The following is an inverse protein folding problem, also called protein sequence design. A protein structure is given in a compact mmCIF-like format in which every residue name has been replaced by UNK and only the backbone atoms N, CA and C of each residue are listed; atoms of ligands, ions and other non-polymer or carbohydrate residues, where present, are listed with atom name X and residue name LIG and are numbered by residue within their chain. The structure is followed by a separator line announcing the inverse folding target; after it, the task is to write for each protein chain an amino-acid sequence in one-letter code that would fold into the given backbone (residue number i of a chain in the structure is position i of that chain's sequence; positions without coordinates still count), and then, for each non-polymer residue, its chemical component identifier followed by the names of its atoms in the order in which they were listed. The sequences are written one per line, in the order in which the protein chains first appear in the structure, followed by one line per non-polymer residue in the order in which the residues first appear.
data_IF_605684361807
#
_entry.id   IF_605684361807
#
_cell.length_a   1.000
_cell.length_b   1.000
_cell.length_c   1.000
_cell.angle_alpha   90.00
_cell.angle_beta   90.00
_cell.angle_gamma   90.00
#
_symmetry.space_group_name_H-M   'P 1'
#
loop_
_entity.id
_entity.type
_entity.pdbx_description
1 polymer ?
#
# COMPACT_ATOMS: atom_id res chain seq x y z
N UNK A 1 25.11 10.00 -8.50
CA UNK A 1 24.44 11.23 -8.74
C UNK A 1 24.04 11.50 -7.43
N UNK A 2 24.01 12.47 -7.09
CA UNK A 2 23.53 13.38 -5.95
C UNK A 2 22.22 13.78 -6.32
N UNK A 3 21.23 13.22 -5.20
CA UNK A 3 19.89 13.56 -4.67
C UNK A 3 19.84 15.25 -4.78
N UNK A 4 19.03 15.24 -5.38
CA UNK A 4 18.52 17.68 -5.11
C UNK A 4 17.60 17.10 -3.92
N UNK A 5 18.55 17.78 -2.67
CA UNK A 5 17.25 18.75 -2.01
C UNK A 5 16.29 18.83 -2.33
N UNK A 6 15.00 19.01 -1.89
CA UNK A 6 14.08 19.82 -2.35
C UNK A 6 14.16 20.46 -0.58
N UNK A 7 14.87 21.97 -1.22
CA UNK A 7 14.27 22.86 0.04
C UNK A 7 12.35 23.28 0.19
N UNK A 8 12.04 22.51 1.00
CA UNK A 8 10.50 23.15 1.39
C UNK A 8 10.78 24.58 2.20
N UNK A 9 10.90 25.75 1.26
CA UNK A 9 10.52 26.92 2.13
C UNK A 9 8.91 26.71 2.65
N UNK A 10 8.69 27.18 4.24
CA UNK A 10 7.25 26.95 4.43
C UNK A 10 6.80 28.44 3.36
N UNK A 11 5.61 27.93 3.40
CA UNK A 11 4.74 28.79 2.97
C UNK A 11 3.57 29.05 4.05
N UNK A 12 3.50 29.39 4.69
CA UNK A 12 1.96 29.39 5.52
C UNK A 12 0.69 29.72 4.99
N UNK A 13 0.94 30.57 4.41
CA UNK A 13 -0.28 30.94 3.31
C UNK A 13 -1.01 30.02 2.52
N UNK A 14 -0.08 29.39 1.32
CA UNK A 14 -0.63 28.33 0.82
C UNK A 14 -0.59 27.07 2.09
N UNK A 15 0.01 26.54 2.86
CA UNK A 15 -0.47 25.65 3.38
C UNK A 15 -2.14 26.09 4.28
N UNK A 16 -2.09 26.78 4.64
CA UNK A 16 -3.17 27.44 5.38
C UNK A 16 -4.15 27.03 4.61
N UNK A 17 -4.46 27.62 2.70
CA UNK A 17 -5.67 27.17 2.07
C UNK A 17 -5.16 25.74 1.34
N UNK A 18 -4.64 25.17 1.32
CA UNK A 18 -4.52 23.92 1.04
C UNK A 18 -5.28 22.91 2.50
N UNK A 19 -5.14 23.33 3.68
CA UNK A 19 -4.99 22.80 4.61
C UNK A 19 -7.13 22.75 4.72
N UNK A 20 -7.47 24.46 4.65
CA UNK A 20 -8.68 24.34 4.38
C UNK A 20 -9.73 23.89 3.55
N UNK A 21 -9.02 23.61 2.19
CA UNK A 21 -9.52 23.05 1.34
C UNK A 21 -9.49 21.29 1.34
N UNK A 22 -8.48 21.02 1.97
CA UNK A 22 -8.82 19.14 2.50
C UNK A 22 -9.45 19.32 3.59
N UNK A 23 -9.81 19.90 4.50
CA UNK A 23 -11.00 19.96 5.59
C UNK A 23 -12.01 19.91 4.79
N UNK A 24 -12.36 21.21 3.75
CA UNK A 24 -14.36 21.47 3.21
C UNK A 24 -14.20 20.45 2.61
N UNK A 25 -13.58 19.51 1.80
CA UNK A 25 -13.59 18.62 1.39
C UNK A 25 -13.75 17.03 1.50
N UNK A 26 -13.37 16.99 2.86
CA UNK A 26 -12.88 15.84 3.83
C UNK A 26 -13.89 14.44 3.64
N UNK A 27 -15.54 14.67 3.13
CA UNK A 27 -16.55 14.10 2.72
C UNK A 27 -16.66 13.63 1.91
N UNK A 28 -16.20 14.35 1.18
CA UNK A 28 -16.99 14.57 -0.78
C UNK A 28 -15.85 13.64 -1.65
N UNK A 29 -14.91 13.01 -1.12
CA UNK A 29 -14.33 12.06 -1.57
C UNK A 29 -15.04 10.37 -1.89
N UNK A 30 -15.41 10.39 -2.72
CA UNK A 30 -16.32 8.94 -2.60
C UNK A 30 -15.65 7.78 -3.78
N UNK A 31 -14.11 8.32 -4.16
CA UNK A 31 -13.34 7.32 -4.42
C UNK A 31 -11.67 7.66 -3.90
N UNK A 32 -11.27 7.07 -2.96
CA UNK A 32 -9.78 7.27 -2.45
C UNK A 32 -8.76 7.91 -3.26
N UNK A 33 -7.68 8.61 -2.98
CA UNK A 33 -7.02 10.11 -3.71
C UNK A 33 -6.19 8.89 -4.57
N UNK A 34 -6.45 7.64 -4.66
CA UNK A 34 -5.61 6.54 -5.57
C UNK A 34 -7.21 6.22 -6.05
N UNK A 35 -7.82 6.01 -7.51
CA UNK A 35 -8.87 5.25 -8.10
C UNK A 35 -8.60 3.78 -8.00
N UNK A 36 -9.62 3.40 -8.04
CA UNK A 36 -9.89 2.23 -7.58
C UNK A 36 -8.79 0.82 -8.53
N UNK A 37 -8.89 1.05 -9.66
CA UNK A 37 -8.07 0.19 -10.66
C UNK A 37 -6.45 0.36 -10.15
N UNK A 38 -5.95 1.74 -9.86
CA UNK A 38 -5.07 2.00 -9.65
C UNK A 38 -4.27 1.48 -8.72
N UNK A 39 -5.13 1.57 -7.23
CA UNK A 39 -4.73 0.70 -6.28
C UNK A 39 -4.57 -0.62 -6.11
N UNK A 40 -5.28 -1.40 -7.13
CA UNK A 40 -5.17 -2.88 -7.45
C UNK A 40 -3.58 -3.07 -7.55
N UNK A 41 -3.25 -2.29 -8.91
CA UNK A 41 -1.80 -1.90 -9.79
C UNK A 41 -0.52 -2.11 -8.01
N UNK A 42 -1.16 -0.97 -7.25
CA UNK A 42 -0.42 -0.95 -6.45
C UNK A 42 0.11 -2.22 -5.11
N UNK A 43 -0.87 -2.59 -4.97
CA UNK A 43 -0.31 -4.28 -4.30
C UNK A 43 0.93 -4.87 -4.44
N UNK A 44 1.64 -5.15 -5.86
CA UNK A 44 2.18 -5.57 -6.23
C UNK A 44 3.88 -4.94 -6.36
N UNK A 45 3.51 -3.16 -6.53
CA UNK A 45 5.09 -2.50 -6.60
C UNK A 45 4.98 -1.63 -5.06
N UNK A 46 4.13 -1.88 -4.50
CA UNK A 46 4.01 -1.44 -3.01
C UNK A 46 5.04 -2.80 -2.26
N UNK A 47 4.57 -3.99 -2.58
CA UNK A 47 5.48 -4.77 -2.02
C UNK A 47 6.63 -4.90 -2.24
N UNK A 48 6.97 -4.99 -3.56
CA UNK A 48 8.82 -5.18 -4.29
C UNK A 48 9.16 -4.14 -3.43
N UNK A 49 8.47 -2.93 -3.45
CA UNK A 49 9.35 -1.50 -2.59
C UNK A 49 9.78 -1.17 -1.31
N UNK A 50 8.90 -2.57 -0.75
CA UNK A 50 9.03 -2.44 0.87
C UNK A 50 9.89 -3.85 0.87
N UNK A 51 9.68 -4.58 0.09
CA UNK A 51 10.51 -6.36 0.50
C UNK A 51 11.85 -5.97 1.33
N UNK A 52 12.78 -5.25 0.78
CA UNK A 52 13.88 -4.54 1.02
C UNK A 52 14.17 -3.76 2.23
N UNK A 53 13.01 -3.42 2.72
CA UNK A 53 13.16 -2.65 3.81
C UNK A 53 12.29 -3.46 4.90
N UNK A 54 11.55 -4.38 5.32
CA UNK A 54 11.22 -5.34 5.79
C UNK A 54 12.40 -6.43 6.45
N UNK A 55 12.59 -5.95 7.15
CA UNK A 55 13.00 -7.11 8.44
C UNK A 55 13.06 -7.80 8.37
N UNK A 56 13.69 -9.60 8.86
CA UNK A 56 13.62 -10.83 9.30
C UNK A 56 12.62 -11.02 10.15
N UNK A 57 11.82 -11.16 10.06
CA UNK A 57 10.49 -11.16 11.43
C UNK A 57 9.71 -10.39 10.77
N UNK A 58 9.94 -9.30 10.31
CA UNK A 58 8.43 -8.44 9.86
C UNK A 58 6.90 -8.47 8.68
N UNK A 59 6.58 -8.66 8.70
CA UNK A 59 5.35 -8.50 8.06
C UNK A 59 4.78 -7.30 7.17
N UNK A 60 4.64 -7.98 6.54
CA UNK A 60 4.04 -6.67 5.09
C UNK A 60 2.22 -7.37 4.67
N UNK A 61 1.29 -6.40 5.64
CA UNK A 61 -0.32 -6.60 5.27
C UNK A 61 -0.59 -6.48 3.98
N UNK A 62 -1.89 -7.05 3.56
CA UNK A 62 -2.38 -6.19 2.64
C UNK A 62 -4.17 -6.54 2.89
N UNK A 63 -5.08 -5.70 2.50
CA UNK A 63 -6.09 -6.07 2.92
C UNK A 63 -7.37 -6.21 1.80
N UNK A 64 -8.40 -6.77 1.68
CA UNK A 64 -8.89 -7.28 0.03
C UNK A 64 -8.47 -8.20 -0.54
N UNK A 65 -7.84 -9.12 0.40
CA UNK A 65 -7.09 -10.55 -0.56
C UNK A 65 -8.28 -11.17 -0.64
N UNK A 66 -9.71 -11.08 -0.24
CA UNK A 66 -10.74 -12.38 -0.70
C UNK A 66 -11.06 -11.59 -2.24
N UNK A 67 -11.41 -10.35 -2.61
CA UNK A 67 -11.61 -9.74 -3.67
C UNK A 67 -10.74 -10.24 -5.20
N UNK A 68 -11.15 -11.68 -4.92
CA UNK A 68 -9.99 -12.56 -6.12
C UNK A 68 -11.09 -12.73 -7.56
N UNK A 69 -12.00 -12.15 -7.79
CA UNK A 69 -12.42 -11.88 -9.06
C UNK A 69 -11.82 -10.42 -9.23
N UNK A 70 -10.81 -9.75 -8.98
CA UNK A 70 -10.19 -8.54 -9.48
C UNK A 70 -8.70 -9.21 -9.89
N UNK A 71 -8.14 -9.32 -11.11
CA UNK A 71 -6.79 -10.19 -11.57
C UNK A 71 -5.45 -9.95 -10.74
N UNK A 72 -5.58 -8.82 -10.41
CA UNK A 72 -4.15 -7.69 -9.51
C UNK A 72 -4.55 -8.23 -8.26
N UNK A 73 -5.65 -8.64 -7.47
CA UNK A 73 -5.45 -9.15 -6.38
C UNK A 73 -4.80 -10.51 -6.43
N UNK A 74 -5.15 -11.52 -7.28
CA UNK A 74 -4.86 -12.72 -8.16
C UNK A 74 -3.64 -12.88 -8.23
N UNK A 75 -2.83 -11.66 -8.61
CA UNK A 75 -1.71 -11.58 -9.20
C UNK A 75 -1.03 -11.03 -8.09
N UNK A 76 -1.14 -10.23 -7.25
CA UNK A 76 -0.27 -10.39 -5.87
C UNK A 76 -0.23 -11.53 -5.23
N UNK A 77 -1.38 -12.31 -5.01
CA UNK A 77 -1.33 -13.22 -4.11
C UNK A 77 -0.79 -14.77 -4.41
N UNK A 78 -0.33 -14.32 -5.72
CA UNK A 78 0.20 -15.93 -6.55
C UNK A 78 1.62 -15.01 -6.36
N UNK A 79 1.93 -13.89 -7.00
CA UNK A 79 3.33 -13.04 -6.60
C UNK A 79 3.93 -13.11 -5.24
N UNK A 80 3.19 -12.81 -3.80
CA UNK A 80 3.23 -12.79 -2.77
C UNK A 80 4.21 -14.34 -2.02
N UNK A 81 2.94 -15.29 -2.33
CA UNK A 81 3.05 -16.31 -2.02
C UNK A 81 4.75 -17.44 -2.87
N UNK A 82 4.34 -16.76 -3.55
CA UNK A 82 5.76 -17.54 -4.33
C UNK A 82 7.35 -17.28 -3.96
N UNK A 83 7.52 -16.11 -2.80
CA UNK A 83 8.46 -15.93 -2.59
C UNK A 83 8.92 -16.83 -1.21
N UNK A 84 10.27 -17.64 -1.49
CA UNK A 84 10.69 -18.26 -0.32
C UNK A 84 10.97 -18.15 0.71
N UNK A 85 11.58 -16.79 0.93
CA UNK A 85 11.82 -16.01 2.13
C UNK A 85 10.64 -15.26 2.72
N UNK A 86 9.40 -15.62 2.23
CA UNK A 86 7.98 -15.18 2.90
C UNK A 86 7.25 -16.12 3.54
N UNK A 87 6.80 -16.03 4.47
CA UNK A 87 5.30 -17.13 4.85
C UNK A 87 4.37 -16.02 5.20
N UNK A 88 3.47 -16.33 3.67
CA UNK A 88 2.28 -16.02 3.70
C UNK A 88 1.05 -16.74 4.26
N UNK A 89 -0.10 -16.14 4.63
CA UNK A 89 -1.37 -16.69 5.07
C UNK A 89 -2.27 -15.53 4.69
N UNK A 90 -3.95 -16.14 4.62
CA UNK A 90 -4.84 -15.06 4.45
C UNK A 90 -5.71 -15.36 5.81
N UNK A 91 -5.83 -14.49 7.00
CA UNK A 91 -6.72 -14.08 7.99
C UNK A 91 -8.38 -13.41 7.42
N UNK A 92 -9.17 -13.97 7.22
CA UNK A 92 -10.40 -13.93 6.92
C UNK A 92 -11.21 -13.30 7.94
N UNK A 93 -10.78 -12.65 9.51
CA UNK A 93 -11.56 -12.13 10.78
C UNK A 93 -12.36 -10.62 9.87
N UNK A 94 -11.99 -10.09 8.97
CA UNK A 94 -12.03 -9.24 8.37
C UNK A 94 -12.77 -9.66 6.79
N UNK A 95 -14.31 -9.53 6.33
CA UNK A 95 -14.74 -10.32 5.60
C UNK A 95 -14.34 -9.53 3.92
N UNK A 96 -13.51 -8.96 4.03
CA UNK A 96 -12.64 -8.68 2.86
C UNK A 96 -11.28 -9.64 2.93
N UNK A 97 -10.43 -9.89 3.63
CA UNK A 97 -9.21 -10.81 4.07
C UNK A 97 -8.11 -10.19 4.07
N UNK A 98 -7.74 -10.39 4.79
CA UNK A 98 -6.10 -10.04 4.84
C UNK A 98 -4.73 -10.79 5.05
N UNK A 99 -4.14 -10.77 3.91
CA UNK A 99 -2.62 -10.91 3.36
C UNK A 99 -1.79 -10.91 4.46
N UNK A 100 -1.50 -11.74 5.15
CA UNK A 100 -0.30 -11.72 6.20
C UNK A 100 1.02 -12.17 5.81
N UNK A 101 1.86 -11.65 5.03
CA UNK A 101 3.09 -12.14 4.53
C UNK A 101 4.25 -11.27 5.43
N UNK A 102 4.68 -12.30 6.00
CA UNK A 102 6.07 -12.61 7.07
C UNK A 102 7.22 -12.74 6.59
N UNK A 103 8.38 -11.88 6.75
CA UNK A 103 9.69 -12.30 6.16
C UNK A 103 10.21 -13.60 6.82
N UNK A 104 10.86 -14.59 6.43
CA UNK A 104 11.67 -15.52 7.32
C UNK A 104 13.10 -15.46 7.11
N UNK A 105 13.89 -15.40 5.96
CA UNK A 105 15.00 -15.13 5.62
C UNK A 105 15.27 -13.49 4.77
N UNK A 106 16.57 -13.69 4.77
CA UNK A 106 16.98 -12.15 4.20
C UNK A 106 16.47 -12.04 2.79
#
# INVERSE_FOLDING_TARGET
MPATTLSTAAHPKLDAKVEQFLESNRHRWNAWNVPFEDGKILYGLYFKDLDTKVAVGGCFTAHNTLRIYAQEVKDFLVYVKSKPNYRTRIEQGSGEGISISCKTAP
#
